data_IF_613480932709
#
_entry.id   IF_613480932709
#
_cell.length_a   1.000
_cell.length_b   1.000
_cell.length_c   1.000
_cell.angle_alpha   90.00
_cell.angle_beta   90.00
_cell.angle_gamma   90.00
#
_symmetry.space_group_name_H-M   'P 1'
#
loop_
_entity.id
_entity.type
_entity.pdbx_description
1 polymer ?
#
# COMPACT_ATOMS: atom_id res chain seq x y z
N UNK A 1 -57.40 -13.46 20.49
CA UNK A 1 -56.72 -12.59 21.64
C UNK A 1 -55.44 -13.03 21.14
N UNK A 2 -54.55 -12.60 20.52
CA UNK A 2 -53.09 -13.43 19.98
C UNK A 2 -51.64 -12.52 21.01
N UNK A 3 -50.92 -13.48 22.16
CA UNK A 3 -50.22 -13.41 22.44
C UNK A 3 -48.77 -13.48 21.81
N UNK A 4 -48.05 -11.54 21.58
CA UNK A 4 -47.08 -11.67 21.31
C UNK A 4 -45.94 -11.79 21.66
N UNK A 5 -45.33 -13.11 21.21
CA UNK A 5 -44.15 -13.61 21.56
C UNK A 5 -42.63 -12.77 21.13
N UNK A 6 -42.31 -12.16 21.81
CA UNK A 6 -41.18 -11.09 21.55
C UNK A 6 -40.16 -12.12 21.88
N UNK A 7 -39.88 -12.71 20.82
CA UNK A 7 -37.97 -13.22 20.50
C UNK A 7 -37.33 -12.43 20.58
N UNK A 8 -36.29 -12.12 21.75
CA UNK A 8 -35.26 -11.25 21.45
C UNK A 8 -34.53 -11.92 20.14
N UNK A 9 -34.32 -11.37 19.14
CA UNK A 9 -33.09 -11.46 18.05
C UNK A 9 -32.04 -10.63 18.68
N UNK A 10 -31.37 -11.64 19.42
CA UNK A 10 -29.98 -11.31 19.75
C UNK A 10 -29.04 -11.13 18.21
N UNK A 11 -28.92 -10.41 18.06
CA UNK A 11 -27.78 -10.29 16.82
C UNK A 11 -26.49 -10.13 17.52
N UNK A 12 -26.21 -11.05 17.39
CA UNK A 12 -24.20 -10.80 17.71
C UNK A 12 -23.84 -10.22 16.57
N UNK A 13 -23.30 -9.09 16.67
CA UNK A 13 -22.84 -8.22 15.60
C UNK A 13 -21.38 -8.67 16.15
N UNK A 14 -21.01 -9.95 15.21
CA UNK A 14 -19.39 -10.58 14.63
C UNK A 14 -18.79 -9.15 14.37
N UNK A 15 -18.50 -8.18 14.71
CA UNK A 15 -17.45 -7.44 14.83
C UNK A 15 -16.23 -7.90 13.80
N UNK A 16 -16.47 -8.51 12.13
CA UNK A 16 -15.02 -8.80 11.95
C UNK A 16 -13.77 -7.42 12.03
N UNK A 17 -12.68 -7.92 13.01
CA UNK A 17 -11.93 -6.96 12.37
C UNK A 17 -11.18 -6.69 11.37
N UNK A 18 -11.04 -6.02 10.45
CA UNK A 18 -10.83 -5.69 9.23
C UNK A 18 -9.12 -5.74 9.44
N UNK A 19 -8.69 -6.49 8.91
CA UNK A 19 -7.20 -6.49 9.93
C UNK A 19 -6.55 -5.90 8.52
N UNK A 20 -6.14 -4.24 8.43
CA UNK A 20 -5.34 -4.27 7.67
C UNK A 20 -4.08 -4.51 6.94
N UNK A 21 -3.89 -4.88 5.78
CA UNK A 21 -3.13 -6.34 5.46
C UNK A 21 -1.90 -5.31 5.25
N UNK A 22 -0.78 -5.38 6.00
CA UNK A 22 0.65 -4.61 5.44
C UNK A 22 0.59 -5.99 4.27
N UNK A 23 1.08 -5.93 2.85
CA UNK A 23 1.12 -6.55 1.73
C UNK A 23 2.60 -6.28 1.23
N UNK A 24 3.37 -7.23 0.39
CA UNK A 24 4.61 -6.91 -0.68
C UNK A 24 4.30 -6.99 -1.82
N UNK A 25 4.61 -6.18 -2.58
CA UNK A 25 4.51 -6.60 -3.98
C UNK A 25 4.95 -7.67 -5.13
N UNK A 26 6.25 -8.25 -4.35
CA UNK A 26 6.07 -9.75 -4.55
C UNK A 26 7.49 -9.34 -5.89
N UNK A 27 8.44 -9.16 -5.20
CA UNK A 27 9.60 -8.76 -6.34
C UNK A 27 9.79 -8.52 -7.72
N UNK A 28 9.37 -6.83 -8.09
CA UNK A 28 8.80 -6.24 -9.33
C UNK A 28 9.98 -5.49 -9.44
N UNK A 29 9.70 -5.05 -10.73
CA UNK A 29 10.72 -3.97 -11.50
C UNK A 29 9.95 -2.63 -11.56
N UNK A 30 10.91 -1.57 -10.90
CA UNK A 30 10.20 -0.33 -11.16
C UNK A 30 10.20 0.03 -12.48
N UNK A 31 9.24 0.49 -13.23
CA UNK A 31 9.06 1.28 -14.29
C UNK A 31 9.01 2.56 -14.57
N UNK A 32 9.11 3.00 -13.61
CA UNK A 32 8.93 4.72 -13.29
C UNK A 32 8.67 5.42 -12.18
N UNK A 33 9.57 6.19 -11.82
CA UNK A 33 9.69 7.18 -10.51
C UNK A 33 9.24 8.34 -10.90
N UNK A 34 8.07 8.69 -9.87
CA UNK A 34 7.65 10.27 -10.76
C UNK A 34 7.37 11.20 -9.44
N UNK A 35 7.83 12.19 -9.42
CA UNK A 35 8.11 12.77 -7.89
C UNK A 35 7.27 14.17 -8.15
N UNK A 36 6.59 14.55 -6.91
CA UNK A 36 5.07 15.30 -6.47
C UNK A 36 5.55 16.53 -5.72
N UNK A 37 4.68 16.90 -5.85
CA UNK A 37 5.04 18.71 -5.11
C UNK A 37 5.16 18.70 -3.93
N UNK A 38 4.84 17.66 -3.02
CA UNK A 38 4.78 17.26 -1.98
C UNK A 38 5.99 16.72 -0.88
N UNK A 39 6.73 16.47 -1.67
CA UNK A 39 8.02 15.35 -1.18
C UNK A 39 7.73 14.31 -1.59
N UNK A 40 6.43 13.81 -1.39
CA UNK A 40 6.50 12.36 -2.02
C UNK A 40 6.51 11.87 -3.42
N UNK A 41 6.31 10.69 -3.60
CA UNK A 41 6.76 10.08 -4.87
C UNK A 41 5.89 8.87 -5.31
N UNK A 42 5.40 8.48 -6.58
CA UNK A 42 4.82 7.45 -7.19
C UNK A 42 5.60 6.35 -7.67
N UNK A 43 5.92 5.09 -7.36
CA UNK A 43 6.11 4.26 -7.86
C UNK A 43 5.41 3.43 -8.98
N UNK A 44 5.63 3.26 -9.94
CA UNK A 44 5.28 2.13 -10.90
C UNK A 44 6.08 1.06 -11.46
N UNK A 45 5.36 0.02 -11.04
CA UNK A 45 5.66 -1.17 -11.31
C UNK A 45 5.86 -2.02 -12.79
N UNK A 46 6.39 -3.31 -12.85
CA UNK A 46 5.97 -3.58 -14.52
C UNK A 46 4.54 -4.27 -14.63
N UNK A 47 4.20 -4.72 -13.70
CA UNK A 47 3.09 -5.58 -13.58
C UNK A 47 2.04 -5.48 -12.39
N UNK A 48 1.00 -5.31 -12.55
CA UNK A 48 -0.19 -5.29 -11.37
C UNK A 48 0.17 -5.94 -10.05
N UNK A 49 -0.45 -5.30 -9.17
CA UNK A 49 0.92 -5.56 -7.41
C UNK A 49 -1.02 -5.91 -6.72
N UNK A 50 -1.88 -5.16 -6.97
CA UNK A 50 -3.28 -4.97 -6.32
C UNK A 50 -4.21 -4.45 -6.85
N UNK A 51 -5.68 -4.93 -7.12
CA UNK A 51 -6.75 -4.09 -7.86
C UNK A 51 -7.14 -3.56 -7.10
N UNK A 52 -7.08 -3.34 -5.37
CA UNK A 52 -7.58 -2.53 -4.80
C UNK A 52 -7.01 -0.58 -4.61
N UNK A 53 -5.70 -0.97 -5.02
CA UNK A 53 -4.86 0.14 -5.09
C UNK A 53 -5.64 1.04 -6.53
N UNK A 54 -7.11 1.67 -6.58
CA UNK A 54 -7.02 2.20 -7.31
C UNK A 54 -6.98 3.73 -7.70
N UNK A 55 -6.41 4.37 -6.93
CA UNK A 55 -6.46 5.37 -6.86
C UNK A 55 -4.58 5.83 -7.23
N UNK A 56 -3.66 4.97 -6.48
CA UNK A 56 -2.12 4.97 -7.07
C UNK A 56 -2.18 4.50 -8.43
N UNK A 57 -3.12 3.79 -9.02
CA UNK A 57 -3.10 2.57 -9.85
C UNK A 57 -2.61 1.41 -9.36
N UNK A 58 -3.11 0.52 -10.37
CA UNK A 58 -3.19 -0.79 -9.76
C UNK A 58 -1.96 -1.81 -10.03
N UNK A 59 -0.95 -0.87 -10.58
CA UNK A 59 0.59 -1.05 -10.48
C UNK A 59 1.37 0.04 -9.88
N UNK A 60 0.81 0.44 -8.95
CA UNK A 60 1.77 1.80 -8.63
C UNK A 60 1.39 1.51 -6.67
N UNK A 61 2.68 2.26 -6.38
CA UNK A 61 2.24 2.65 -4.58
C UNK A 61 2.55 4.14 -4.83
N UNK A 62 1.67 5.04 -3.84
CA UNK A 62 2.35 6.35 -2.95
C UNK A 62 3.25 5.89 -2.12
N UNK A 63 4.34 6.70 -2.14
CA UNK A 63 5.58 7.03 -1.38
C UNK A 63 5.41 8.09 -0.65
N UNK A 64 4.52 8.48 0.36
CA UNK A 64 4.49 9.62 0.75
C UNK A 64 5.34 9.97 2.19
N UNK A 65 5.89 11.00 3.04
CA UNK A 65 6.30 10.92 4.13
C UNK A 65 4.96 11.05 5.08
N UNK A 66 5.01 10.65 6.38
CA UNK A 66 4.09 10.76 7.32
C UNK A 66 2.64 9.58 7.29
N UNK A 67 3.06 9.08 6.16
CA UNK A 67 2.34 7.90 5.44
C UNK A 67 3.06 6.69 5.72
N UNK A 68 2.11 5.54 5.99
CA UNK A 68 2.95 4.07 5.99
C UNK A 68 4.21 4.23 6.74
N UNK A 69 4.06 5.40 7.99
CA UNK A 69 5.38 5.57 9.07
C UNK A 69 6.26 5.89 8.21
N UNK A 70 6.62 6.10 7.35
CA UNK A 70 8.17 7.04 6.53
C UNK A 70 8.34 8.25 7.32
N UNK A 71 9.02 8.65 7.69
CA UNK A 71 9.60 9.75 7.86
C UNK A 71 10.19 10.89 7.07
N UNK A 72 9.84 12.21 7.29
CA UNK A 72 10.47 13.01 6.17
C UNK A 72 12.33 13.21 5.78
N UNK A 73 12.59 12.26 6.52
CA UNK A 73 14.18 11.71 6.41
C UNK A 73 14.21 10.78 5.29
N UNK A 74 13.43 9.75 6.07
CA UNK A 74 13.52 8.24 5.65
C UNK A 74 13.05 8.44 3.86
N UNK A 75 11.99 9.18 3.61
CA UNK A 75 11.83 9.58 2.64
C UNK A 75 12.24 9.86 1.46
N UNK A 76 13.68 10.04 1.75
CA UNK A 76 14.85 10.82 0.90
C UNK A 76 15.60 9.74 0.19
N UNK A 77 15.68 8.58 1.60
CA UNK A 77 16.71 7.37 1.51
C UNK A 77 15.78 6.52 0.66
N UNK A 78 14.36 6.81 0.91
CA UNK A 78 13.48 5.59 -0.17
C UNK A 78 13.45 6.07 -1.71
N UNK A 79 13.59 7.26 -1.83
CA UNK A 79 13.30 7.90 -3.20
C UNK A 79 14.65 7.83 -3.55
N UNK A 80 15.83 7.52 -3.13
CA UNK A 80 17.46 7.36 -3.84
C UNK A 80 17.36 5.67 -3.95
N UNK A 81 17.01 4.97 -2.96
CA UNK A 81 16.99 3.32 -3.18
C UNK A 81 16.00 3.10 -4.69
N UNK A 82 14.53 3.66 -5.00
CA UNK A 82 13.89 3.32 -5.25
C UNK A 82 14.50 4.00 -6.68
N UNK A 83 15.35 4.81 -6.67
CA UNK A 83 16.17 5.81 -7.90
C UNK A 83 17.44 4.79 -8.55
N UNK A 84 18.17 3.90 -7.17
CA UNK A 84 19.05 3.42 -7.33
C UNK A 84 18.80 1.51 -8.27
N UNK A 85 17.76 1.33 -7.83
CA UNK A 85 17.16 0.00 -8.45
C UNK A 85 16.31 0.14 -9.74
N UNK A 86 15.58 1.53 -10.23
CA UNK A 86 15.58 1.65 -11.11
C UNK A 86 16.66 1.94 -12.28
N UNK A 87 17.26 2.38 -12.05
CA UNK A 87 18.45 2.79 -12.80
C UNK A 87 19.43 2.11 -13.20
N UNK A 88 19.47 0.45 -12.17
CA UNK A 88 20.42 -0.55 -12.32
C UNK A 88 19.46 -1.97 -12.86
N UNK A 89 17.67 -1.48 -13.34
CA UNK A 89 17.15 -3.01 -13.32
C UNK A 89 17.18 -3.62 -12.27
N UNK A 90 17.31 -3.64 -11.08
CA UNK A 90 17.07 -4.41 -10.06
C UNK A 90 15.52 -4.67 -9.74
N UNK A 91 15.39 -5.89 -9.07
CA UNK A 91 13.90 -6.06 -8.41
C UNK A 91 13.80 -5.42 -6.99
N UNK A 92 12.75 -4.92 -6.62
CA UNK A 92 12.22 -4.13 -5.49
C UNK A 92 11.00 -4.91 -4.60
N UNK A 93 11.08 -5.28 -3.46
CA UNK A 93 9.95 -5.74 -3.08
C UNK A 93 9.15 -4.73 -2.45
N UNK A 94 8.24 -3.68 -2.56
CA UNK A 94 7.84 -2.55 -0.72
C UNK A 94 6.57 -3.13 -0.62
N UNK A 95 6.62 -2.94 1.13
CA UNK A 95 5.65 -3.39 1.71
C UNK A 95 4.95 -2.10 2.01
N UNK A 96 3.26 -2.24 1.77
CA UNK A 96 2.12 -1.21 1.35
C UNK A 96 0.76 -2.30 2.25
N UNK A 97 0.07 -0.78 2.85
CA UNK A 97 -1.55 -0.77 2.87
C UNK A 97 -2.44 -1.02 1.91
N UNK A 98 -2.55 -2.50 1.89
CA UNK A 98 -3.94 -2.34 0.77
C UNK A 98 -5.19 -2.24 1.18
N UNK A 99 -5.46 -1.38 2.08
CA UNK A 99 -6.77 -1.45 2.69
C UNK A 99 -7.23 0.23 2.38
N UNK A 100 -5.99 0.42 1.99
CA UNK A 100 -6.91 2.08 1.19
C UNK A 100 -6.44 2.07 -0.32
N UNK A 101 -7.45 2.81 -1.00
CA UNK A 101 -7.59 2.89 -2.91
C UNK A 101 -5.64 3.96 -3.11
N UNK A 102 -5.64 4.32 -2.10
CA UNK A 102 -3.54 5.05 -2.43
C UNK A 102 -2.86 3.79 -2.02
N UNK A 103 -2.90 2.84 -1.29
CA UNK A 103 -1.66 1.74 -1.10
C UNK A 103 -0.41 2.73 -0.77
N UNK A 104 -0.14 3.19 0.81
CA UNK A 104 0.44 3.50 0.70
C UNK A 104 1.65 2.55 1.49
N UNK A 105 2.78 3.05 0.48
CA UNK A 105 4.60 2.27 0.77
C UNK A 105 4.73 2.42 1.94
N UNK A 106 5.66 1.35 2.81
CA UNK A 106 5.93 1.16 4.11
C UNK A 106 7.55 1.29 4.14
N UNK A 107 8.03 0.14 3.82
CA UNK A 107 9.05 -0.51 3.62
C UNK A 107 9.58 -0.81 1.99
N UNK A 108 11.09 -0.48 1.48
CA UNK A 108 11.79 -1.00 0.30
C UNK A 108 12.87 -2.15 0.50
N UNK A 109 12.64 -3.27 0.05
CA UNK A 109 13.66 -3.98 -0.22
C UNK A 109 14.47 -4.00 -2.11
N UNK A 110 15.86 -3.88 -1.97
CA UNK A 110 16.26 -3.93 -3.40
C UNK A 110 16.72 -5.64 -3.16
N UNK A 111 16.39 -6.41 -4.19
CA UNK A 111 17.07 -7.62 -4.47
C UNK A 111 17.27 -8.07 -5.75
N UNK A 112 18.31 -9.33 -5.99
CA UNK A 112 19.35 -9.36 -7.23
C UNK A 112 18.32 -10.83 -7.52
#
# INVERSE_FOLDING_TARGET
MIKVVLVACFSVLISMNAISADVWTGNKKIKRVQIVQNGGFLLTFDSVIQPSCSIAGTSALYIYPDKGGITQEGIKSFLSTALMAFSTDLNVDVMYDDSTGYCWGKYLLVSK
#
